data_IF_051786522129
#
_entry.id   IF_051786522129
#
_cell.length_a   1.000
_cell.length_b   1.000
_cell.length_c   1.000
_cell.angle_alpha   90.00
_cell.angle_beta   90.00
_cell.angle_gamma   90.00
#
_symmetry.space_group_name_H-M   'P 1'
#
loop_
_entity.id
_entity.type
_entity.pdbx_description
1 polymer ?
#
# COMPACT_ATOMS: atom_id res chain seq x y z
N UNK A 1 -16.28 19.94 9.09
CA UNK A 1 -16.01 19.97 10.59
C UNK A 1 -15.20 18.95 11.03
N UNK A 2 -13.98 19.57 11.45
CA UNK A 2 -12.94 18.30 11.60
C UNK A 2 -11.91 18.38 12.34
N UNK A 3 -12.69 18.62 13.94
CA UNK A 3 -11.91 18.29 15.05
C UNK A 3 -13.31 17.90 16.53
N UNK A 4 -13.13 16.31 16.10
CA UNK A 4 -14.35 15.71 16.96
C UNK A 4 -13.66 15.59 18.41
N UNK A 5 -12.03 14.95 17.80
CA UNK A 5 -10.81 14.59 18.86
C UNK A 5 -9.26 15.46 18.76
N UNK A 6 -9.01 15.14 20.43
CA UNK A 6 -7.67 16.52 20.68
C UNK A 6 -6.93 15.09 21.50
N UNK A 7 -5.91 16.23 21.26
CA UNK A 7 -4.44 15.13 21.95
C UNK A 7 -4.76 15.04 23.47
N UNK A 8 -4.86 14.00 24.13
CA UNK A 8 -5.69 13.60 25.69
C UNK A 8 -6.88 13.03 25.74
N UNK A 9 -7.74 13.04 25.02
CA UNK A 9 -9.08 11.99 24.56
C UNK A 9 -8.72 11.03 24.60
N UNK A 10 -9.54 9.96 25.26
CA UNK A 10 -8.75 8.84 26.00
C UNK A 10 -10.55 7.82 24.65
N UNK A 11 -10.15 6.97 24.03
CA UNK A 11 -11.14 6.65 23.38
C UNK A 11 -11.84 5.03 23.68
N UNK A 12 -12.89 4.62 23.48
CA UNK A 12 -12.76 3.59 24.24
C UNK A 12 -12.58 3.03 25.70
N UNK A 13 -12.08 3.77 25.99
CA UNK A 13 -12.06 3.53 27.72
C UNK A 13 -10.41 3.22 27.95
N UNK A 14 -9.61 2.83 26.57
CA UNK A 14 -8.06 2.40 26.51
C UNK A 14 -6.87 3.01 25.66
N UNK A 15 -7.37 3.80 24.64
CA UNK A 15 -6.73 4.39 23.93
C UNK A 15 -6.39 6.17 24.07
N UNK A 16 -5.37 6.84 24.78
CA UNK A 16 -5.59 7.66 24.77
C UNK A 16 -4.19 8.34 23.54
N UNK A 17 -5.30 9.57 22.76
CA UNK A 17 -4.54 10.23 21.87
C UNK A 17 -3.35 10.63 22.28
N UNK A 18 -2.24 11.17 21.55
CA UNK A 18 -1.27 12.16 21.45
C UNK A 18 -0.74 12.78 20.45
N UNK A 19 -0.70 12.56 19.79
CA UNK A 19 -0.36 13.52 18.38
C UNK A 19 -1.17 12.89 16.83
N UNK A 20 -1.63 14.11 15.88
CA UNK A 20 -2.30 13.43 14.96
C UNK A 20 -1.31 13.74 13.88
N UNK A 21 -0.76 12.28 13.05
CA UNK A 21 -0.17 11.83 12.62
C UNK A 21 -0.21 11.76 10.79
N UNK A 22 -1.75 12.24 10.94
CA UNK A 22 -2.07 12.18 9.18
C UNK A 22 -3.68 12.38 9.03
N UNK A 23 -4.48 13.23 8.13
CA UNK A 23 -5.44 13.31 7.96
C UNK A 23 -5.58 13.22 6.49
N UNK A 24 -6.71 12.23 6.28
CA UNK A 24 -7.00 12.74 4.76
C UNK A 24 -8.80 12.22 4.66
N UNK A 25 -9.05 11.95 3.26
CA UNK A 25 -10.28 11.55 2.53
C UNK A 25 -11.00 10.60 3.72
N UNK A 26 -10.55 9.68 3.79
CA UNK A 26 -10.29 8.14 4.38
C UNK A 26 -10.47 7.89 5.72
N UNK A 27 -9.86 9.19 6.52
CA UNK A 27 -9.90 9.29 7.84
C UNK A 27 -8.70 10.35 8.57
N UNK A 28 -8.54 10.69 9.98
CA UNK A 28 -7.62 10.59 10.80
C UNK A 28 -6.61 9.90 11.28
N UNK A 29 -5.03 9.69 11.37
CA UNK A 29 -4.13 8.39 12.02
C UNK A 29 -3.45 9.09 13.18
N UNK A 30 -4.00 8.90 14.56
CA UNK A 30 -3.26 9.35 15.32
C UNK A 30 -2.12 8.53 15.98
N UNK A 31 -1.16 8.87 16.49
CA UNK A 31 -0.37 8.34 17.59
C UNK A 31 -1.32 8.24 19.07
N UNK A 32 -1.44 7.15 19.52
CA UNK A 32 -2.19 6.89 20.89
C UNK A 32 -1.24 5.83 22.16
N UNK A 33 -1.28 6.38 22.88
CA UNK A 33 -0.98 5.47 24.21
C UNK A 33 -2.29 4.73 24.53
N UNK A 34 -1.47 2.96 24.54
CA UNK A 34 -3.16 1.74 24.86
C UNK A 34 -2.40 2.06 26.99
N UNK A 35 -3.40 3.06 27.30
CA UNK A 35 -3.06 3.05 28.58
C UNK A 35 -2.85 1.89 29.47
N UNK A 36 -3.85 0.26 29.15
CA UNK A 36 -3.28 -0.83 30.53
C UNK A 36 -2.16 -1.22 29.88
N UNK A 37 -1.41 -1.56 28.49
CA UNK A 37 -0.19 -1.79 28.40
C UNK A 37 0.88 -0.82 28.37
N UNK A 38 0.81 0.65 28.52
CA UNK A 38 1.88 1.34 28.96
C UNK A 38 2.70 1.24 27.40
N UNK A 39 2.02 1.22 25.62
CA UNK A 39 2.26 0.57 24.71
C UNK A 39 1.92 1.93 23.51
N UNK A 40 2.90 2.51 22.67
CA UNK A 40 2.30 3.23 21.47
C UNK A 40 1.96 2.77 20.96
N UNK A 41 0.85 2.70 20.09
CA UNK A 41 -0.13 2.57 18.73
C UNK A 41 -0.59 3.47 17.85
N UNK A 42 -0.60 2.92 16.84
CA UNK A 42 -1.15 4.02 15.81
C UNK A 42 -2.77 3.79 15.62
N UNK A 43 -3.92 4.63 15.48
CA UNK A 43 -5.47 4.54 15.66
C UNK A 43 -5.91 5.14 14.49
N UNK A 44 -6.20 4.80 13.66
CA UNK A 44 -7.02 5.01 12.78
C UNK A 44 -8.23 4.72 12.21
N UNK A 45 -9.09 5.84 12.82
CA UNK A 45 -10.06 6.55 12.80
C UNK A 45 -11.10 6.32 11.53
N UNK A 46 -11.81 5.79 11.05
CA UNK A 46 -12.73 6.07 9.70
C UNK A 46 -13.37 6.50 9.50
N UNK A 47 -13.65 7.22 9.04
CA UNK A 47 -14.62 8.24 8.27
C UNK A 47 -16.20 7.50 7.97
N UNK A 48 -17.10 7.51 8.57
CA UNK A 48 -18.14 6.52 8.54
C UNK A 48 -19.04 8.00 8.33
N UNK A 49 -19.11 8.39 6.85
CA UNK A 49 -20.09 8.69 6.24
C UNK A 49 -21.22 7.44 5.94
N UNK A 50 -20.80 6.32 6.55
CA UNK A 50 -21.85 5.55 6.90
C UNK A 50 -23.39 5.39 7.30
N UNK A 51 -23.91 6.27 6.65
CA UNK A 51 -25.55 6.49 7.35
C UNK A 51 -26.26 4.68 6.90
N UNK A 52 -25.48 3.31 6.25
CA UNK A 52 -25.74 2.22 5.65
C UNK A 52 -25.12 1.30 6.06
N UNK A 53 -25.93 0.49 7.05
CA UNK A 53 -25.03 -0.84 7.74
C UNK A 53 -24.25 -1.92 7.33
N UNK A 54 -24.23 -1.98 5.87
CA UNK A 54 -24.41 -2.56 5.31
C UNK A 54 -22.26 -2.06 5.24
N UNK A 55 -22.08 -1.11 5.16
CA UNK A 55 -21.05 -0.58 4.87
C UNK A 55 -20.13 -0.61 6.30
N UNK A 56 -20.76 -0.64 7.21
CA UNK A 56 -20.18 -0.78 8.68
C UNK A 56 -19.42 -2.35 8.45
N UNK A 57 -20.54 -3.27 8.17
CA UNK A 57 -20.10 -5.10 8.11
C UNK A 57 -19.25 -4.65 7.11
N UNK A 58 -19.00 -4.42 6.18
CA UNK A 58 -17.81 -4.43 5.11
C UNK A 58 -16.56 -4.42 5.67
N UNK A 59 -16.47 -2.64 6.17
CA UNK A 59 -15.67 -2.58 7.07
C UNK A 59 -14.77 -3.59 7.63
N UNK A 60 -15.54 -4.17 8.73
CA UNK A 60 -15.49 -5.25 9.67
C UNK A 60 -14.53 -6.48 9.32
N UNK A 61 -15.31 -6.64 8.04
CA UNK A 61 -15.09 -8.24 7.47
C UNK A 61 -13.44 -7.82 6.56
N UNK A 62 -13.55 -6.94 6.34
CA UNK A 62 -12.27 -6.45 5.45
C UNK A 62 -11.00 -6.45 6.60
N UNK A 63 -11.36 -5.21 7.73
CA UNK A 63 -10.51 -5.49 8.97
C UNK A 63 -9.69 -6.77 9.73
N UNK A 64 -11.03 -7.02 9.96
CA UNK A 64 -10.90 -8.96 10.48
C UNK A 64 -9.58 -9.79 9.44
N UNK A 65 -10.43 -9.92 8.07
CA UNK A 65 -9.55 -10.37 7.21
C UNK A 65 -7.77 -9.64 7.00
N UNK A 66 -7.86 -8.58 7.24
CA UNK A 66 -6.78 -8.50 7.15
C UNK A 66 -5.94 -8.26 8.70
N UNK A 67 -6.33 -8.20 9.94
CA UNK A 67 -5.91 -8.80 11.06
C UNK A 67 -5.06 -10.09 11.15
N UNK A 68 -5.52 -11.24 10.10
CA UNK A 68 -4.99 -12.96 9.28
C UNK A 68 -3.74 -12.79 8.89
N UNK A 69 -3.54 -11.17 7.89
CA UNK A 69 -2.30 -11.69 7.42
C UNK A 69 -1.25 -11.20 7.95
N UNK A 70 -0.37 -12.55 8.80
CA UNK A 70 1.05 -12.62 9.72
C UNK A 70 2.16 -12.40 8.10
N UNK A 71 2.97 -11.43 8.25
CA UNK A 71 3.90 -11.21 7.40
C UNK A 71 4.58 -10.22 7.77
N UNK A 72 6.20 -10.12 8.18
CA UNK A 72 6.99 -9.25 8.77
C UNK A 72 6.93 -7.73 8.11
N UNK A 73 6.90 -7.87 6.92
CA UNK A 73 6.62 -6.53 5.75
C UNK A 73 5.17 -5.75 6.12
N UNK A 74 3.53 -6.50 6.39
CA UNK A 74 2.50 -6.07 6.57
C UNK A 74 2.61 -5.11 8.22
N UNK A 75 1.67 -4.24 8.39
CA UNK A 75 1.13 -3.74 9.82
C UNK A 75 0.76 -4.64 10.69
N UNK A 76 1.24 -4.54 11.30
CA UNK A 76 -0.29 -5.62 12.42
C UNK A 76 -0.79 -4.74 12.80
N UNK A 77 -2.18 -5.37 13.32
CA UNK A 77 -3.72 -4.83 13.54
C UNK A 77 -3.78 -5.49 15.06
N UNK A 78 -3.81 -4.55 16.15
CA UNK A 78 -3.65 -5.23 17.44
C UNK A 78 -5.49 -5.41 17.55
N UNK A 79 -6.49 -4.10 16.98
CA UNK A 79 -7.94 -4.51 17.99
C UNK A 79 -8.24 -3.42 16.63
N UNK A 80 -10.06 -4.09 16.72
CA UNK A 80 -10.88 -3.32 15.90
C UNK A 80 -11.93 -3.11 17.03
N UNK A 81 -12.12 -1.62 17.02
CA UNK A 81 -13.41 -0.97 17.83
C UNK A 81 -14.04 0.19 17.65
N UNK A 82 -14.89 0.41 18.32
CA UNK A 82 -15.54 1.81 18.18
C UNK A 82 -15.66 3.25 19.35
N UNK A 83 -15.98 4.01 18.86
CA UNK A 83 -15.79 5.07 20.13
C UNK A 83 -17.05 5.01 20.17
N UNK A 84 -16.76 5.77 21.39
CA UNK A 84 -18.26 6.14 22.36
C UNK A 84 -19.97 6.68 21.39
N UNK A 85 -19.25 7.24 20.20
CA UNK A 85 -20.21 7.63 19.57
C UNK A 85 -20.28 6.65 18.25
N UNK A 86 -20.10 5.49 18.31
CA UNK A 86 -20.55 4.63 17.57
C UNK A 86 -19.18 4.53 15.82
N UNK A 87 -18.57 5.40 16.11
CA UNK A 87 -17.48 6.04 14.66
C UNK A 87 -16.66 4.23 14.89
N UNK A 88 -16.29 3.56 13.89
CA UNK A 88 -14.96 2.42 13.68
C UNK A 88 -13.53 3.08 13.74
N UNK A 89 -12.65 2.18 14.25
CA UNK A 89 -11.51 2.58 14.17
C UNK A 89 -10.75 1.18 14.42
N UNK A 90 -9.71 1.23 13.89
CA UNK A 90 -8.81 0.30 13.93
C UNK A 90 -7.10 0.67 14.76
N UNK A 91 -6.89 -0.22 15.58
CA UNK A 91 -5.37 0.06 16.59
C UNK A 91 -4.47 -1.16 15.88
N UNK A 92 -3.19 -0.36 15.61
CA UNK A 92 -2.10 -1.14 14.60
C UNK A 92 -0.39 -0.26 15.41
N UNK A 93 0.41 -1.44 14.80
CA UNK A 93 1.76 -1.21 15.85
C UNK A 93 2.02 0.20 15.06
N UNK A 94 2.85 1.01 16.19
CA UNK A 94 2.99 2.32 15.65
C UNK A 94 4.62 2.12 15.48
N UNK A 95 4.93 2.60 13.88
CA UNK A 95 5.68 2.52 13.15
C UNK A 95 6.96 4.12 13.43
N UNK A 96 7.85 3.45 14.02
CA UNK A 96 8.78 4.83 13.99
C UNK A 96 9.45 4.21 12.71
N UNK A 97 9.84 5.31 11.64
CA UNK A 97 10.13 5.47 10.37
C UNK A 97 9.65 6.36 9.49
N UNK A 98 10.47 6.16 7.85
CA UNK A 98 9.90 7.08 7.44
C UNK A 98 8.97 6.05 5.69
N UNK A 99 7.96 6.78 5.25
CA UNK A 99 7.63 6.40 4.49
C UNK A 99 8.62 6.37 3.01
N UNK A 100 8.53 5.45 2.30
CA UNK A 100 9.40 5.50 1.08
C UNK A 100 8.92 6.71 0.12
N UNK A 101 7.88 7.14 0.18
CA UNK A 101 7.80 8.29 -0.70
C UNK A 101 8.21 9.46 0.10
N UNK A 102 8.60 9.61 1.30
CA UNK A 102 9.47 10.73 2.23
C UNK A 102 11.44 10.26 2.03
N UNK A 103 11.50 9.29 1.68
CA UNK A 103 12.79 8.39 1.41
C UNK A 103 13.02 9.26 -0.36
N UNK A 104 12.20 8.92 -1.09
CA UNK A 104 12.22 9.36 -2.31
C UNK A 104 12.49 10.94 -2.69
N UNK A 105 11.88 11.76 -2.04
CA UNK A 105 11.75 12.89 -2.14
C UNK A 105 12.86 13.48 -1.44
N UNK A 106 13.67 13.24 -0.57
CA UNK A 106 14.44 13.60 -0.06
C UNK A 106 15.97 13.45 -0.96
N UNK A 107 16.09 11.66 -1.44
CA UNK A 107 17.10 11.21 -1.49
C UNK A 107 17.45 11.11 -2.99
N UNK A 108 16.45 11.55 -3.77
CA UNK A 108 16.19 10.64 -4.93
C UNK A 108 15.41 9.58 -5.31
N UNK A 109 16.00 9.08 -6.67
CA UNK A 109 15.78 7.82 -7.01
C UNK A 109 16.62 6.84 -6.85
N UNK A 110 16.72 5.06 -6.54
CA UNK A 110 16.91 4.53 -5.75
C UNK A 110 18.05 3.57 -7.00
N UNK A 111 18.64 2.81 -6.71
CA UNK A 111 19.51 1.40 -7.48
C UNK A 111 18.35 0.66 -8.16
N UNK A 112 18.25 0.49 -9.31
CA UNK A 112 17.36 -0.47 -9.83
C UNK A 112 17.77 -2.22 -8.69
N UNK A 113 18.95 -2.38 -8.19
CA UNK A 113 18.89 -3.22 -7.33
C UNK A 113 18.55 -3.45 -6.19
N UNK A 114 18.86 -1.80 -5.56
CA UNK A 114 18.01 -1.56 -4.11
C UNK A 114 16.30 -1.61 -4.34
N UNK A 115 15.92 -1.45 -5.81
CA UNK A 115 14.41 -0.84 -5.56
C UNK A 115 13.78 -2.43 -5.32
N UNK A 116 14.53 -3.32 -5.86
CA UNK A 116 14.16 -5.02 -6.01
C UNK A 116 14.40 -5.18 -4.81
N UNK A 117 15.62 -5.58 -4.35
CA UNK A 117 15.40 -5.73 -2.97
C UNK A 117 14.24 -5.02 -1.40
N UNK A 118 14.34 -4.23 -1.82
CA UNK A 118 13.29 -3.42 -0.68
C UNK A 118 11.67 -3.65 -1.30
N UNK A 119 11.44 -3.94 -2.25
CA UNK A 119 9.54 -4.34 -2.65
C UNK A 119 9.91 -5.36 -2.61
N UNK A 120 10.82 -6.40 -2.24
CA UNK A 120 10.34 -8.08 -2.75
C UNK A 120 9.94 -8.33 -1.46
N UNK A 121 10.16 -7.96 -0.55
CA UNK A 121 9.62 -7.94 1.60
C UNK A 121 7.97 -7.70 1.02
N UNK A 122 7.77 -6.54 0.63
CA UNK A 122 6.12 -5.92 0.26
C UNK A 122 5.44 -6.63 -0.57
N UNK A 123 5.72 -7.29 -1.43
CA UNK A 123 5.45 -8.43 -2.32
C UNK A 123 5.09 -9.57 -1.76
N UNK A 124 6.02 -10.20 -0.81
CA UNK A 124 5.48 -11.36 0.03
C UNK A 124 4.37 -10.55 0.97
N UNK A 125 4.47 -9.32 1.66
CA UNK A 125 3.24 -9.37 2.34
C UNK A 125 1.88 -9.13 1.33
N UNK A 126 2.32 -8.44 0.82
CA UNK A 126 0.79 -8.86 -0.61
C UNK A 126 0.23 -9.91 -1.41
N UNK A 127 1.42 -11.03 -1.53
CA UNK A 127 0.85 -12.14 -1.44
C UNK A 127 0.57 -13.03 -0.15
N UNK A 128 1.02 -12.83 1.20
CA UNK A 128 -0.14 -13.44 1.84
C UNK A 128 -1.20 -12.79 2.24
N UNK A 129 -1.31 -11.38 1.80
CA UNK A 129 -3.08 -10.94 2.17
C UNK A 129 -3.59 -11.51 1.11
N UNK A 130 -3.27 -11.70 -0.42
CA UNK A 130 -3.96 -12.52 -1.40
C UNK A 130 -4.34 -13.81 -1.23
N UNK A 131 -3.31 -14.09 -0.67
CA UNK A 131 -3.72 -15.89 -0.11
C UNK A 131 -4.80 -15.36 0.98
N UNK A 132 -5.64 -14.31 1.88
CA UNK A 132 -6.70 -14.72 2.88
C UNK A 132 -7.47 -13.56 2.10
N UNK A 133 -7.35 -13.54 1.33
CA UNK A 133 -8.78 -12.99 -0.02
C UNK A 133 -8.66 -11.57 0.41
N UNK A 134 -7.60 -10.86 0.93
CA UNK A 134 -7.47 -9.54 1.07
C UNK A 134 -6.66 -8.73 -0.23
N UNK A 135 -7.03 -8.06 -1.17
CA UNK A 135 -6.24 -7.17 -1.87
C UNK A 135 -6.35 -6.02 -1.93
N UNK A 136 -4.97 -5.18 -1.48
CA UNK A 136 -5.04 -3.51 -0.92
C UNK A 136 -5.41 -2.36 -1.91
N UNK A 137 -5.14 -2.80 -3.08
CA UNK A 137 -5.94 -1.31 -3.91
C UNK A 137 -5.18 -0.17 -3.61
N UNK A 138 -4.50 0.30 -2.81
CA UNK A 138 -3.88 1.96 -2.91
C UNK A 138 -2.26 1.37 -2.38
N UNK A 139 -1.63 0.77 -3.04
CA UNK A 139 -0.36 0.48 -3.19
C UNK A 139 0.45 1.25 -3.47
N UNK A 140 1.18 2.25 -3.07
CA UNK A 140 1.80 3.28 -3.40
C UNK A 140 3.20 3.74 -2.31
N UNK A 141 3.98 4.38 -2.59
CA UNK A 141 5.64 4.80 -1.64
C UNK A 141 5.18 5.59 -0.46
N UNK A 142 4.04 6.09 -0.11
CA UNK A 142 3.59 6.63 0.78
C UNK A 142 2.58 5.70 2.35
N UNK A 143 2.87 4.41 1.33
CA UNK A 143 2.25 3.25 1.78
C UNK A 143 2.85 2.56 2.57
N UNK A 144 4.59 2.42 2.67
CA UNK A 144 5.61 1.85 2.51
C UNK A 144 6.14 2.41 3.56
N UNK A 145 6.00 2.02 4.85
CA UNK A 145 7.11 2.97 5.96
C UNK A 145 8.61 1.91 6.13
N UNK A 146 9.70 2.40 6.14
CA UNK A 146 11.36 2.03 6.44
C UNK A 146 11.54 1.94 7.54
N UNK A 147 10.92 1.14 8.61
CA UNK A 147 11.59 1.06 9.76
C UNK A 147 12.75 0.53 10.04
N UNK A 148 13.51 0.93 11.01
CA UNK A 148 14.64 -0.11 11.54
C UNK A 148 14.79 -0.70 12.65
N UNK A 149 15.37 -2.06 12.50
CA UNK A 149 15.05 -3.23 13.49
C UNK A 149 16.78 -3.63 13.37
N UNK A 150 17.51 -2.89 14.37
CA UNK A 150 18.57 -3.18 14.55
C UNK A 150 19.95 -2.39 13.27
N UNK A 151 20.02 -3.71 12.61
CA UNK A 151 21.59 -3.23 11.46
C UNK A 151 20.51 -2.93 9.88
N UNK A 152 18.83 -3.78 10.05
CA UNK A 152 18.27 -3.98 8.96
C UNK A 152 17.12 -2.83 8.53
N UNK A 153 16.94 -2.84 7.48
CA UNK A 153 15.71 -1.68 7.17
C UNK A 153 14.26 -2.45 7.17
N UNK A 154 13.37 -2.51 7.42
CA UNK A 154 12.00 -3.25 7.07
C UNK A 154 11.11 -2.59 6.54
N UNK A 155 10.81 -2.90 5.36
CA UNK A 155 9.75 -2.18 4.69
C UNK A 155 8.76 -2.62 5.30
N UNK A 156 7.47 -1.60 5.94
CA UNK A 156 6.42 -2.10 6.18
C UNK A 156 5.46 -1.18 5.31
N UNK A 157 4.18 -2.79 4.66
CA UNK A 157 2.80 -2.27 4.11
C UNK A 157 1.84 -1.40 4.81
N UNK A 158 1.33 -0.52 4.75
CA UNK A 158 -0.04 0.27 5.77
C UNK A 158 -1.22 0.04 4.82
N UNK A 159 -2.00 0.79 5.62
CA UNK A 159 -3.64 1.21 4.97
C UNK A 159 -3.98 -0.11 4.07
N UNK A 160 -3.97 -1.34 4.18
CA UNK A 160 -4.41 -2.25 3.83
C UNK A 160 -5.96 -1.70 3.68
N UNK A 161 -6.51 -1.64 2.10
CA UNK A 161 -7.91 -1.03 1.52
C UNK A 161 -8.72 -1.05 2.35
N UNK A 162 -9.06 -1.00 3.50
CA UNK A 162 -10.14 -1.16 4.52
C UNK A 162 -10.88 0.24 4.18
N UNK A 163 -10.41 1.23 3.59
CA UNK A 163 -11.15 2.15 3.50
C UNK A 163 -11.36 2.53 2.16
N UNK A 164 -11.44 1.93 1.56
CA UNK A 164 -11.72 1.67 -0.08
C UNK A 164 -12.87 1.42 -0.08
N UNK A 165 -13.43 0.22 0.28
CA UNK A 165 -14.85 -0.19 0.31
C UNK A 165 -15.89 0.82 1.29
N UNK A 166 -15.33 1.36 2.15
CA UNK A 166 -16.40 2.38 2.92
C UNK A 166 -16.78 3.43 1.97
N UNK A 167 -16.34 3.99 0.58
CA UNK A 167 -16.01 5.40 -0.43
C UNK A 167 -17.45 4.63 -1.29
N UNK A 168 -17.21 3.27 -1.75
CA UNK A 168 -18.03 3.26 -3.06
C UNK A 168 -19.72 2.77 -2.64
N UNK A 169 -20.23 3.69 -1.73
CA UNK A 169 -21.84 3.21 -1.60
C UNK A 169 -22.38 4.17 -2.27
N UNK A 170 -21.99 5.32 -3.16
CA UNK A 170 -22.51 6.57 -3.68
C UNK A 170 -21.81 6.96 -5.07
N UNK A 171 -23.33 6.78 -6.09
CA UNK A 171 -23.25 6.54 -7.46
C UNK A 171 -21.97 7.90 -8.45
N UNK A 172 -21.22 7.59 -8.82
CA UNK A 172 -21.01 8.32 -10.09
C UNK A 172 -19.13 8.35 -9.72
N UNK A 173 -19.08 6.98 -10.74
CA UNK A 173 -17.40 6.74 -10.40
C UNK A 173 -16.31 7.48 -11.35
N UNK A 174 -16.24 8.47 -11.78
CA UNK A 174 -15.85 9.23 -12.10
C UNK A 174 -15.18 10.41 -11.09
N UNK A 175 -15.84 10.50 -10.00
CA UNK A 175 -15.79 11.61 -9.22
C UNK A 175 -14.88 10.81 -7.86
N UNK A 176 -14.67 9.88 -8.33
CA UNK A 176 -14.15 8.75 -6.39
C UNK A 176 -12.86 8.47 -7.01
N UNK A 177 -12.65 8.52 -8.27
CA UNK A 177 -11.11 7.96 -8.84
C UNK A 177 -10.60 9.20 -8.49
N UNK A 178 -11.52 10.60 -8.86
CA UNK A 178 -10.51 11.98 -8.34
C UNK A 178 -10.19 11.99 -6.85
N UNK A 179 -10.71 10.92 -5.94
CA UNK A 179 -10.21 10.80 -3.98
C UNK A 179 -9.13 9.97 -4.40
N UNK A 180 -7.83 10.07 -4.06
CA UNK A 180 -6.86 9.01 -4.26
C UNK A 180 -5.55 9.57 -5.08
N UNK A 181 -4.69 8.71 -5.22
CA UNK A 181 -3.70 8.86 -5.81
C UNK A 181 -3.84 8.06 -7.48
N UNK A 182 -4.63 8.87 -8.41
CA UNK A 182 -4.81 7.58 -9.76
C UNK A 182 -3.59 7.21 -10.55
N UNK A 183 -2.43 8.06 -10.40
CA UNK A 183 -0.77 7.57 -10.98
C UNK A 183 -0.62 5.94 -10.46
N UNK A 184 -1.21 5.86 -9.19
CA UNK A 184 -0.98 4.04 -9.20
C UNK A 184 -2.10 3.41 -9.10
N UNK A 185 -2.89 3.67 -9.43
CA UNK A 185 -3.74 3.20 -9.59
C UNK A 185 -4.72 2.57 -11.15
N UNK A 186 -4.56 0.83 -11.25
CA UNK A 186 -4.76 0.28 -12.00
C UNK A 186 -5.91 0.59 -13.08
N UNK A 187 -5.85 0.44 -14.31
CA UNK A 187 -6.94 0.64 -15.45
C UNK A 187 -8.50 0.35 -15.16
N UNK A 188 -8.54 -1.10 -14.54
CA UNK A 188 -9.89 -1.32 -13.70
C UNK A 188 -10.35 -0.47 -12.86
N UNK A 189 -9.50 -0.40 -12.35
CA UNK A 189 -9.75 0.91 -10.76
C UNK A 189 -10.25 2.18 -11.11
N UNK A 190 -9.56 2.98 -12.34
CA UNK A 190 -9.96 4.19 -12.86
C UNK A 190 -11.30 3.46 -13.69
N UNK A 191 -11.69 2.55 -14.53
CA UNK A 191 -12.78 2.42 -14.66
C UNK A 191 -14.04 2.26 -13.57
N UNK A 192 -13.80 2.46 -12.52
CA UNK A 192 -14.82 2.49 -11.78
C UNK A 192 -15.29 1.01 -11.14
N UNK A 193 -14.77 -0.22 -12.22
CA UNK A 193 -15.53 -1.46 -12.15
C UNK A 193 -15.07 -2.56 -10.79
N UNK A 194 -15.93 -2.95 -10.47
CA UNK A 194 -16.26 -4.54 -9.79
C UNK A 194 -15.31 -5.05 -9.68
N UNK A 195 -14.77 -5.23 -10.59
CA UNK A 195 -13.84 -6.21 -11.37
C UNK A 195 -12.36 -6.28 -10.78
N UNK A 196 -11.96 -5.35 -10.01
CA UNK A 196 -10.77 -4.96 -9.41
C UNK A 196 -10.04 -6.01 -8.48
N UNK A 197 -9.18 -6.85 -9.12
CA UNK A 197 -8.71 -7.88 -7.87
C UNK A 197 -7.31 -8.01 -8.02
N UNK A 198 -6.50 -8.81 -7.78
CA UNK A 198 -5.16 -9.18 -7.05
C UNK A 198 -4.16 -8.16 -7.79
N UNK A 199 -4.09 -8.36 -9.23
CA UNK A 199 -3.88 -7.73 -10.14
C UNK A 199 -3.98 -6.53 -10.54
N UNK A 200 -4.56 -5.92 -9.80
CA UNK A 200 -4.64 -4.27 -9.61
C UNK A 200 -3.53 -4.04 -8.71
N UNK A 201 -2.89 -4.83 -7.52
CA UNK A 201 -1.77 -4.42 -6.66
C UNK A 201 -0.52 -4.76 -7.55
N UNK A 202 -0.53 -6.02 -8.72
CA UNK A 202 0.68 -6.21 -9.41
C UNK A 202 1.03 -4.44 -9.81
N UNK A 203 0.05 -4.06 -10.82
CA UNK A 203 0.32 -2.87 -11.53
C UNK A 203 0.67 -1.94 -10.86
N UNK A 204 0.01 -1.25 -9.40
CA UNK A 204 0.87 -0.84 -8.83
C UNK A 204 2.45 -0.63 -8.05
N UNK A 205 2.31 -1.75 -7.78
CA UNK A 205 4.06 -2.55 -7.78
C UNK A 205 4.65 -2.01 -8.36
N UNK A 206 4.62 -2.35 -9.79
CA UNK A 206 4.97 -1.85 -10.83
C UNK A 206 5.63 -0.25 -11.28
N UNK A 207 4.22 0.39 -11.07
CA UNK A 207 4.25 1.75 -11.19
C UNK A 207 5.47 2.07 -9.50
N UNK A 208 5.07 1.90 -8.34
CA UNK A 208 6.16 1.94 -6.97
C UNK A 208 7.57 1.48 -7.79
N UNK A 209 7.92 0.78 -8.25
CA UNK A 209 9.21 0.11 -9.19
C UNK A 209 9.81 1.25 -9.63
N UNK A 210 8.87 1.38 -10.88
CA UNK A 210 9.28 2.27 -12.08
C UNK A 210 9.67 3.27 -11.69
N UNK A 211 8.95 4.09 -10.73
CA UNK A 211 9.06 5.25 -9.56
C UNK A 211 10.49 5.59 -8.86
N UNK A 212 10.54 4.35 -8.31
CA UNK A 212 11.95 4.14 -7.69
C UNK A 212 13.37 3.92 -8.38
N UNK A 213 13.14 3.63 -9.45
CA UNK A 213 13.78 3.49 -10.11
C UNK A 213 14.64 4.74 -11.02
N UNK A 214 13.26 5.24 -11.63
CA UNK A 214 13.66 6.60 -12.74
C UNK A 214 13.53 7.60 -11.69
N UNK A 215 12.66 8.42 -10.66
CA UNK A 215 12.72 9.49 -9.74
C UNK A 215 11.22 9.66 -10.56
N UNK A 216 10.54 9.39 -11.51
CA UNK A 216 9.23 9.75 -12.02
C UNK A 216 8.60 8.64 -12.22
N UNK A 217 6.50 9.50 -12.24
CA UNK A 217 5.84 8.09 -12.27
C UNK A 217 5.87 7.65 -13.58
N UNK A 218 5.14 6.11 -14.38
CA UNK A 218 4.94 6.29 -15.54
C UNK A 218 4.29 6.78 -16.05
N UNK A 219 2.91 7.25 -15.23
CA UNK A 219 1.70 8.03 -15.42
C UNK A 219 1.84 9.40 -15.47
N UNK A 220 1.53 10.63 -15.78
CA UNK A 220 1.63 11.78 -15.55
C UNK A 220 0.99 12.90 -15.92
N UNK A 221 0.64 14.20 -15.42
CA UNK A 221 0.48 15.00 -16.37
C UNK A 221 -0.52 16.26 -15.43
N UNK A 222 -0.41 17.45 -16.30
CA UNK A 222 -0.86 18.55 -14.80
C UNK A 222 -2.34 18.52 -13.82
N UNK A 223 -2.93 17.57 -13.94
CA UNK A 223 -4.32 17.19 -12.91
C UNK A 223 -4.90 15.53 -12.93
N UNK A 224 -5.63 15.75 -12.42
CA UNK A 224 -6.33 14.04 -12.43
C UNK A 224 -6.51 13.56 -13.49
N UNK A 225 -7.26 14.19 -14.06
CA UNK A 225 -8.16 14.16 -15.84
C UNK A 225 -7.04 13.53 -16.76
N UNK A 226 -5.95 14.18 -16.80
CA UNK A 226 -4.90 13.68 -17.68
C UNK A 226 -4.18 12.12 -17.33
N UNK A 227 -3.97 12.39 -15.69
CA UNK A 227 -3.07 10.94 -15.47
C UNK A 227 -3.90 10.10 -15.80
N UNK A 228 -5.26 9.45 -15.25
CA UNK A 228 -6.32 8.89 -15.68
C UNK A 228 -6.48 8.46 -17.21
N UNK A 229 -6.64 9.71 -18.33
CA UNK A 229 -5.78 9.54 -19.44
C UNK A 229 -5.24 8.75 -19.74
N UNK A 230 -3.74 8.80 -19.34
CA UNK A 230 -2.91 8.10 -19.62
C UNK A 230 -2.97 7.00 -19.38
N UNK A 231 -2.91 6.75 -18.16
CA UNK A 231 -3.27 5.31 -17.16
C UNK A 231 -4.11 4.20 -17.97
N UNK A 232 -5.56 5.16 -18.94
CA UNK A 232 -6.11 4.17 -19.86
C UNK A 232 -5.55 3.79 -21.04
N UNK A 233 -4.59 4.73 -21.82
CA UNK A 233 -4.40 4.71 -23.10
C UNK A 233 -3.20 4.70 -23.56
N UNK A 234 -2.00 5.01 -22.52
CA UNK A 234 -0.71 5.52 -22.95
C UNK A 234 0.04 4.18 -22.71
N UNK A 235 1.45 3.92 -23.35
CA UNK A 235 2.19 2.76 -22.68
C UNK A 235 3.08 3.41 -21.60
N UNK A 236 3.85 3.05 -21.07
CA UNK A 236 4.60 3.39 -19.97
C UNK A 236 5.59 3.52 -21.21
N UNK A 237 6.62 4.69 -21.20
CA UNK A 237 7.68 4.75 -21.77
C UNK A 237 9.07 4.33 -20.79
N UNK A 238 9.91 3.98 -21.59
CA UNK A 238 11.31 3.61 -20.84
C UNK A 238 12.09 4.83 -20.47
N UNK A 239 12.29 4.36 -19.19
CA UNK A 239 13.27 5.41 -18.59
C UNK A 239 14.64 5.22 -19.20
N UNK A 240 15.98 5.65 -19.32
CA UNK A 240 17.44 5.33 -19.52
C UNK A 240 17.68 4.57 -18.37
N UNK A 241 17.02 4.84 -17.04
CA UNK A 241 17.63 4.23 -15.78
C UNK A 241 17.62 2.28 -16.41
N UNK A 242 16.45 2.14 -16.63
CA UNK A 242 16.21 0.77 -17.41
C UNK A 242 17.46 -0.27 -18.55
N UNK A 243 18.09 0.88 -18.89
CA UNK A 243 18.49 0.68 -20.05
C UNK A 243 19.94 -0.49 -20.56
N UNK A 244 20.82 -0.10 -18.84
CA UNK A 244 21.41 -1.05 -18.52
C UNK A 244 20.46 -2.68 -18.08
N UNK A 245 19.63 -2.34 -17.53
CA UNK A 245 18.45 -3.55 -17.15
C UNK A 245 17.60 -3.89 -17.77
N UNK A 246 17.46 -4.43 -19.22
CA UNK A 246 16.38 -4.81 -19.88
C UNK A 246 15.63 -5.77 -19.81
N UNK A 247 16.15 -7.14 -18.81
CA UNK A 247 15.27 -7.87 -18.63
C UNK A 247 14.63 -7.35 -17.40
N UNK A 248 14.98 -6.25 -16.25
CA UNK A 248 13.77 -5.86 -15.42
C UNK A 248 12.61 -4.47 -16.04
N UNK A 249 12.92 -4.22 -16.98
CA UNK A 249 12.05 -3.26 -17.80
C UNK A 249 11.26 -4.19 -18.28
N UNK A 250 11.47 -5.86 -18.98
CA UNK A 250 10.03 -6.39 -19.72
C UNK A 250 9.41 -6.91 -18.33
N UNK A 251 10.00 -7.21 -17.52
CA UNK A 251 9.24 -7.04 -16.03
C UNK A 251 8.19 -6.34 -15.59
N UNK A 252 8.58 -5.13 -15.74
CA UNK A 252 8.00 -4.05 -15.06
C UNK A 252 7.24 -3.59 -16.12
N UNK A 253 7.40 -3.41 -17.40
CA UNK A 253 6.31 -3.22 -18.63
C UNK A 253 5.15 -4.32 -18.96
N UNK A 254 5.47 -5.37 -18.54
CA UNK A 254 4.44 -6.56 -18.31
C UNK A 254 3.56 -6.34 -16.81
N UNK A 255 3.72 -5.74 -15.99
CA UNK A 255 3.21 -5.87 -14.77
C UNK A 255 2.41 -4.15 -14.63
N UNK A 256 2.59 -3.55 -16.26
CA UNK A 256 1.84 -2.50 -16.61
C UNK A 256 1.39 -2.56 -18.04
N UNK A 257 1.35 -3.85 -18.47
CA UNK A 257 0.03 -4.31 -19.30
C UNK A 257 -1.45 -3.90 -18.80
N UNK A 258 -2.04 -2.96 -20.18
CA UNK A 258 -3.66 -2.76 -19.83
C UNK A 258 -4.73 -3.70 -19.16
N UNK A 259 -4.69 -4.78 -19.84
CA UNK A 259 -5.34 -6.12 -19.79
C UNK A 259 -4.86 -6.78 -18.58
N UNK A 260 -5.52 -6.81 -17.25
CA UNK A 260 -4.92 -7.76 -16.34
C UNK A 260 -4.36 -9.31 -16.95
N UNK A 261 -5.06 -9.67 -17.76
CA UNK A 261 -5.01 -11.17 -18.04
C UNK A 261 -3.49 -11.15 -18.65
N UNK A 262 -2.50 -10.33 -19.17
CA UNK A 262 -1.38 -10.02 -19.66
C UNK A 262 -0.45 -10.01 -18.63
N UNK A 263 -0.86 -9.13 -17.57
CA UNK A 263 -0.03 -9.39 -16.31
C UNK A 263 0.97 -10.60 -15.87
N UNK A 264 1.17 -10.36 -14.65
CA UNK A 264 1.53 -11.47 -13.73
C UNK A 264 -0.03 -11.88 -13.21
N UNK A 265 0.19 -13.66 -13.32
CA UNK A 265 -1.42 -13.83 -12.70
C UNK A 265 -1.56 -13.42 -11.39
N UNK A 266 -0.37 -14.05 -10.46
CA UNK A 266 -0.05 -13.36 -8.82
C UNK A 266 0.80 -12.64 -8.48
N UNK A 267 0.00 -12.43 -6.99
CA UNK A 267 1.94 -11.47 -6.84
C UNK A 267 3.08 -12.10 -6.54
N UNK A 268 2.75 -13.02 -6.24
CA UNK A 268 4.22 -14.27 -6.08
C UNK A 268 5.06 -14.41 -7.65
N UNK A 269 4.31 -15.13 -8.37
CA UNK A 269 4.74 -14.83 -9.89
C UNK A 269 5.86 -13.76 -10.23
N UNK A 270 5.32 -12.27 -9.78
CA UNK A 270 5.90 -11.18 -9.73
C UNK A 270 7.33 -11.12 -8.86
N UNK A 271 6.96 -11.67 -7.82
CA UNK A 271 8.09 -11.54 -6.78
C UNK A 271 9.26 -12.60 -7.43
N UNK A 272 8.73 -14.05 -7.77
CA UNK A 272 9.65 -14.91 -8.50
C UNK A 272 10.28 -14.49 -9.76
N UNK A 273 9.96 -13.90 -10.42
CA UNK A 273 9.82 -12.96 -11.57
C UNK A 273 11.60 -11.83 -11.23
N UNK A 274 10.78 -11.05 -9.80
CA UNK A 274 12.07 -10.06 -9.23
C UNK A 274 13.30 -10.37 -9.04
N UNK A 275 13.02 -11.96 -8.52
CA UNK A 275 14.20 -12.23 -7.46
C UNK A 275 14.85 -12.85 -8.52
N UNK A 276 14.37 -13.95 -9.67
CA UNK A 276 15.21 -14.22 -10.47
C UNK A 276 16.20 -13.22 -10.66
N UNK A 277 15.73 -12.10 -11.23
CA UNK A 277 16.70 -11.12 -11.63
C UNK A 277 17.79 -11.10 -10.91
N UNK A 278 17.28 -10.29 -9.74
CA UNK A 278 18.12 -9.82 -8.65
C UNK A 278 19.38 -10.83 -8.58
N UNK A 279 19.00 -12.31 -8.58
CA UNK A 279 19.99 -13.40 -8.22
C UNK A 279 20.84 -13.00 -9.49
N UNK A 280 20.29 -12.79 -10.67
CA UNK A 280 21.50 -12.67 -12.07
C UNK A 280 22.38 -11.76 -11.56
N UNK A 281 21.49 -10.72 -11.07
CA UNK A 281 22.60 -9.43 -11.04
C UNK A 281 23.74 -9.68 -9.44
N UNK A 282 23.57 -10.85 -8.83
CA UNK A 282 24.43 -11.62 -7.82
C UNK A 282 23.80 -11.12 -6.38
N UNK A 283 22.43 -10.83 -6.19
CA UNK A 283 22.20 -10.78 -4.82
C UNK A 283 21.14 -12.02 -4.37
N UNK A 284 21.86 -11.68 -2.89
CA UNK A 284 21.55 -13.11 -2.64
C UNK A 284 19.49 -13.36 -1.62
N UNK A 285 20.35 -11.90 -0.80
CA UNK A 285 18.63 -11.56 0.09
C UNK A 285 18.43 -10.21 0.12
N UNK A 286 17.54 -10.67 0.44
CA UNK A 286 16.30 -9.33 0.25
C UNK A 286 16.91 -8.31 1.32
N UNK A 287 16.24 -6.83 1.62
CA UNK A 287 16.53 -5.62 2.46
C UNK A 287 16.70 -6.35 4.06
N UNK A 288 15.27 -7.09 4.08
CA UNK A 288 15.31 -8.06 5.60
C UNK A 288 16.08 -8.79 5.85
N UNK A 289 17.24 -9.53 5.13
CA UNK A 289 17.74 -10.30 5.26
C UNK A 289 17.81 -11.95 4.47
N UNK A 290 15.78 -11.78 4.56
CA UNK A 290 15.37 -13.45 3.64
C UNK A 290 16.50 -13.55 2.37
N UNK A 291 16.79 -14.48 2.93
CA UNK A 291 17.05 -15.59 1.21
C UNK A 291 16.40 -15.17 -0.09
N UNK A 292 16.50 -14.82 -1.27
CA UNK A 292 15.79 -14.91 -2.54
C UNK A 292 15.63 -16.43 -2.79
N UNK A 293 16.34 -17.33 -2.58
CA UNK A 293 16.47 -19.02 -3.13
C UNK A 293 15.03 -19.33 -2.46
N UNK A 294 15.61 -19.40 -0.59
CA UNK A 294 14.65 -19.91 -0.13
C UNK A 294 13.12 -19.57 -0.04
N UNK A 295 13.03 -18.43 -0.49
CA UNK A 295 11.88 -18.18 -0.12
C UNK A 295 11.30 -17.38 -1.59
N UNK A 296 11.23 -17.83 -2.93
CA UNK A 296 10.98 -17.20 -3.56
C UNK A 296 11.22 -18.38 -4.89
N UNK A 297 11.70 -18.97 -4.72
CA UNK A 297 12.22 -20.27 -5.94
C UNK A 297 12.42 -21.95 -4.96
N UNK A 298 11.78 -21.99 -3.92
CA UNK A 298 11.84 -23.31 -3.55
C UNK A 298 11.27 -24.35 -4.14
#
# INVERSE_FOLDING_TARGET
MLRRYAPGDVLAGRYRLMELIGEGSMGAVWKARNVALNLDVALKLIRSDCSVPEAASRLLREAQATARVSHRAAVRIFDLSVTEEGEPFVVMEFLHGRSLAQVLAESGPMSPISSVQLLLPVIGALSAAHGAGVVHRDVKPANVVLVREGRRMIPKLIDFGIAFTATRVVGDGWREALVGSPAYMAPEQVRGGQESDARSDVWSVCVVLYELVSGRRPFGGPGSISIVHDVLRLDPPRPDAFEAHPRLWEIVARGLSKAPEDRFPTMAALGRALAQWAIACGVSHDVTGASLVDYWLP
#
